data_IF_223426339434
#
_entry.id   IF_223426339434
#
_cell.length_a   1.000
_cell.length_b   1.000
_cell.length_c   1.000
_cell.angle_alpha   90.00
_cell.angle_beta   90.00
_cell.angle_gamma   90.00
#
_symmetry.space_group_name_H-M   'P 1'
#
loop_
_entity.id
_entity.type
_entity.pdbx_description
1 polymer ?
#
# COMPACT_ATOMS: atom_id res chain seq x y z
N UNK A 1 48.96 61.43 4.73
CA UNK A 1 50.08 61.23 5.49
C UNK A 1 49.22 59.80 7.04
N UNK A 2 49.71 59.00 7.00
CA UNK A 2 49.45 57.50 8.21
C UNK A 2 49.25 56.49 7.32
N UNK A 3 50.00 55.55 6.59
CA UNK A 3 50.46 54.16 7.44
C UNK A 3 49.12 53.55 8.51
N UNK A 4 48.54 52.44 7.89
CA UNK A 4 49.43 51.37 7.34
C UNK A 4 49.26 50.11 8.33
N UNK A 5 48.87 49.25 8.42
CA UNK A 5 48.98 47.58 8.80
C UNK A 5 48.30 46.30 7.97
N UNK A 6 49.20 45.52 6.74
CA UNK A 6 48.75 44.65 6.63
C UNK A 6 48.77 43.58 7.71
N UNK A 7 48.21 42.76 7.93
CA UNK A 7 48.13 41.46 8.43
C UNK A 7 47.97 40.04 7.77
N UNK A 8 49.05 39.64 7.21
CA UNK A 8 49.60 38.25 7.04
C UNK A 8 49.71 37.08 7.54
N UNK A 9 48.68 36.09 7.52
CA UNK A 9 48.40 35.07 8.62
C UNK A 9 48.79 33.86 7.45
N UNK A 10 50.48 34.03 7.61
CA UNK A 10 51.00 32.63 6.85
C UNK A 10 50.61 31.48 7.66
N UNK A 11 50.45 30.50 7.05
CA UNK A 11 49.97 29.07 7.57
C UNK A 11 50.61 28.13 6.54
N UNK A 12 51.74 27.49 7.26
CA UNK A 12 53.05 26.49 6.34
C UNK A 12 51.78 25.14 6.00
N UNK A 13 52.04 24.81 4.94
CA UNK A 13 52.17 23.60 4.21
C UNK A 13 51.39 22.09 4.96
N UNK A 14 50.51 21.68 3.74
CA UNK A 14 50.61 19.77 4.30
C UNK A 14 50.66 19.76 2.18
N UNK A 15 51.53 19.14 1.73
CA UNK A 15 51.37 18.68 0.12
C UNK A 15 50.90 17.14 0.81
N UNK A 16 49.80 16.77 0.73
CA UNK A 16 49.68 15.32 0.27
C UNK A 16 48.98 14.95 -1.03
N UNK A 17 49.62 14.16 -1.34
CA UNK A 17 49.67 13.54 -2.57
C UNK A 17 48.42 12.12 -2.71
N UNK A 18 47.15 12.22 -2.80
CA UNK A 18 46.21 10.89 -2.83
C UNK A 18 45.03 11.20 -3.28
N UNK A 19 45.40 11.67 -4.89
CA UNK A 19 44.07 11.39 -5.90
C UNK A 19 43.54 9.54 -5.43
N UNK A 20 42.57 9.95 -4.26
CA UNK A 20 41.62 8.82 -4.76
C UNK A 20 40.42 9.32 -4.74
N UNK A 21 40.62 8.66 -6.63
CA UNK A 21 39.77 8.50 -7.25
C UNK A 21 38.52 7.49 -6.41
N UNK A 22 37.77 7.94 -5.41
CA UNK A 22 36.73 6.55 -4.66
C UNK A 22 35.84 6.10 -6.46
N UNK A 23 36.93 5.64 -7.17
CA UNK A 23 35.88 4.32 -8.30
C UNK A 23 35.57 3.52 -7.36
N UNK A 24 33.94 4.15 -6.63
CA UNK A 24 33.31 3.21 -6.41
C UNK A 24 33.39 2.70 -7.91
N UNK A 25 33.62 1.23 -8.03
CA UNK A 25 33.20 0.09 -8.66
C UNK A 25 31.53 -0.08 -8.37
N UNK A 26 31.00 0.93 -9.40
CA UNK A 26 29.38 0.67 -9.13
C UNK A 26 29.09 0.01 -10.11
N UNK A 27 29.83 -1.58 -10.04
CA UNK A 27 29.45 -2.81 -10.89
C UNK A 27 27.71 -3.02 -9.95
N UNK A 28 27.01 -2.55 -10.42
CA UNK A 28 25.81 -3.85 -10.31
C UNK A 28 24.91 -3.42 -9.20
N UNK A 29 24.43 -2.02 -8.72
CA UNK A 29 23.53 -2.29 -7.93
C UNK A 29 21.98 -2.85 -9.67
N UNK A 30 21.86 -3.65 -8.97
CA UNK A 30 20.85 -4.54 -10.40
C UNK A 30 19.34 -3.46 -10.59
N UNK A 31 19.94 -2.37 -11.22
CA UNK A 31 19.32 -1.29 -11.46
C UNK A 31 18.07 -2.47 -12.02
N UNK A 32 16.69 -2.18 -11.81
CA UNK A 32 15.80 -3.36 -12.65
C UNK A 32 15.48 -2.52 -13.58
N UNK A 33 15.34 -3.01 -14.95
CA UNK A 33 14.80 -2.01 -16.00
C UNK A 33 13.87 -2.53 -16.17
N UNK A 34 12.74 -1.92 -16.43
CA UNK A 34 11.34 -2.39 -17.44
C UNK A 34 11.29 -2.20 -18.15
N UNK A 35 11.07 -3.73 -19.03
CA UNK A 35 11.11 -3.45 -20.90
C UNK A 35 9.83 -2.45 -21.20
N UNK A 36 10.24 -2.20 -22.55
CA UNK A 36 9.63 -0.53 -22.65
C UNK A 36 8.38 -0.73 -23.16
N UNK A 37 7.82 -2.12 -23.54
CA UNK A 37 6.50 -2.88 -23.21
C UNK A 37 5.79 -2.40 -22.05
N UNK A 38 6.28 -3.08 -21.12
CA UNK A 38 5.41 -3.00 -19.67
C UNK A 38 5.37 -1.72 -19.36
N UNK A 39 6.61 -0.45 -19.61
CA UNK A 39 6.12 0.72 -19.38
C UNK A 39 4.92 1.29 -20.11
N UNK A 40 4.63 0.84 -21.48
CA UNK A 40 4.13 1.30 -22.29
C UNK A 40 2.45 1.26 -21.73
N UNK A 41 1.83 0.22 -21.05
CA UNK A 41 1.20 -0.50 -20.24
C UNK A 41 1.15 -0.04 -19.08
N UNK A 42 2.07 0.47 -18.33
CA UNK A 42 1.98 0.99 -16.84
C UNK A 42 2.42 2.17 -16.61
N UNK A 43 1.74 3.49 -16.74
CA UNK A 43 2.69 4.81 -17.24
C UNK A 43 2.79 5.12 -16.28
N UNK A 44 2.37 4.83 -15.01
CA UNK A 44 2.77 5.01 -13.53
C UNK A 44 4.25 4.48 -13.22
N UNK A 45 4.43 3.75 -13.99
CA UNK A 45 5.89 3.28 -13.61
C UNK A 45 7.22 3.40 -14.11
N UNK A 46 6.68 4.61 -15.38
CA UNK A 46 7.57 5.80 -15.88
C UNK A 46 8.53 6.56 -14.86
N UNK A 47 9.96 6.10 -14.97
CA UNK A 47 10.89 7.29 -14.24
C UNK A 47 10.86 6.23 -12.96
N UNK A 48 9.89 5.40 -12.21
CA UNK A 48 10.35 4.87 -11.29
C UNK A 48 11.61 4.57 -10.75
N UNK A 49 12.17 4.70 -9.91
CA UNK A 49 13.66 3.90 -9.05
C UNK A 49 13.70 2.71 -8.31
N UNK A 50 12.64 2.98 -7.49
CA UNK A 50 12.37 1.81 -6.53
C UNK A 50 12.82 0.72 -6.87
N UNK A 51 13.36 -0.04 -6.42
CA UNK A 51 13.44 -1.74 -6.50
C UNK A 51 12.53 -2.35 -6.39
N UNK A 52 11.80 -2.06 -5.19
CA UNK A 52 10.52 -2.80 -4.86
C UNK A 52 10.01 -2.90 -5.80
N UNK A 53 9.45 -1.28 -5.80
CA UNK A 53 7.80 -1.07 -6.76
C UNK A 53 8.67 -1.49 -8.48
N UNK A 54 9.70 -1.03 -9.04
CA UNK A 54 10.25 -2.00 -10.16
C UNK A 54 10.00 -3.57 -9.89
N UNK A 55 10.44 -4.09 -9.60
CA UNK A 55 10.06 -5.85 -8.62
C UNK A 55 8.60 -6.07 -9.18
N UNK A 56 8.16 -5.38 -8.65
CA UNK A 56 5.92 -5.34 -8.76
C UNK A 56 5.96 -5.90 -10.05
N UNK A 57 6.37 -4.21 -11.04
CA UNK A 57 5.62 -3.99 -11.80
C UNK A 57 6.34 -4.92 -13.10
N UNK A 58 7.75 -5.98 -12.76
CA UNK A 58 8.04 -6.82 -13.45
C UNK A 58 7.45 -7.90 -13.74
N UNK A 59 6.65 -8.23 -11.85
CA UNK A 59 5.74 -9.54 -12.21
C UNK A 59 4.43 -9.22 -12.98
N UNK A 60 3.80 -7.98 -12.56
CA UNK A 60 2.59 -7.54 -13.55
C UNK A 60 2.78 -7.81 -14.95
N UNK A 61 4.12 -7.35 -15.36
CA UNK A 61 4.17 -7.91 -16.92
C UNK A 61 4.90 -8.88 -17.41
N UNK A 62 4.94 -9.96 -16.38
CA UNK A 62 5.44 -11.46 -16.88
C UNK A 62 3.92 -12.27 -17.08
N UNK A 63 3.93 -12.66 -18.18
CA UNK A 63 2.50 -13.46 -18.78
C UNK A 63 2.01 -14.44 -17.82
N UNK A 64 3.78 -15.31 -16.88
CA UNK A 64 3.14 -16.55 -15.82
C UNK A 64 1.86 -15.45 -15.13
N UNK A 65 2.18 -14.32 -14.51
CA UNK A 65 1.13 -13.96 -13.42
C UNK A 65 0.25 -13.35 -14.07
N UNK A 66 -0.82 -13.55 -15.25
CA UNK A 66 -1.89 -12.85 -15.81
C UNK A 66 -2.92 -13.20 -14.79
N UNK A 67 -2.90 -14.11 -13.84
CA UNK A 67 -4.21 -14.26 -13.05
C UNK A 67 -4.19 -13.50 -11.88
N UNK A 68 -2.66 -13.07 -11.32
CA UNK A 68 -2.82 -12.51 -10.05
C UNK A 68 -2.29 -10.72 -10.70
N UNK A 69 -2.49 -10.57 -11.85
CA UNK A 69 -2.11 -9.34 -12.14
C UNK A 69 -2.78 -7.91 -11.82
N UNK A 70 -3.84 -8.10 -11.20
CA UNK A 70 -5.07 -7.25 -10.49
C UNK A 70 -4.33 -7.04 -8.90
N UNK A 71 -4.15 -8.31 -8.63
CA UNK A 71 -3.33 -7.85 -7.04
C UNK A 71 -1.99 -7.17 -6.75
N UNK A 72 -1.23 -7.70 -7.74
CA UNK A 72 -0.11 -7.36 -7.58
C UNK A 72 -0.05 -5.64 -8.22
N UNK A 73 -1.20 -5.02 -9.20
CA UNK A 73 -1.37 -3.75 -9.13
C UNK A 73 -1.68 -2.69 -7.82
N UNK A 74 -2.13 -3.80 -7.21
CA UNK A 74 -3.05 -3.06 -5.68
C UNK A 74 -1.65 -2.95 -4.85
N UNK A 75 -0.74 -3.79 -5.33
CA UNK A 75 0.57 -4.14 -4.14
C UNK A 75 1.79 -2.82 -5.08
N UNK A 76 1.60 -2.66 -6.08
CA UNK A 76 2.06 -1.52 -6.63
C UNK A 76 1.63 0.12 -5.76
N UNK A 77 -0.13 -0.19 -6.04
CA UNK A 77 -0.43 1.09 -4.81
C UNK A 77 -0.10 1.16 -3.96
N UNK A 78 -0.10 0.35 -3.28
CA UNK A 78 0.40 0.19 -1.76
C UNK A 78 1.88 0.79 -1.49
N UNK A 79 2.68 0.05 -2.64
CA UNK A 79 4.12 0.86 -2.26
C UNK A 79 4.25 1.66 -2.72
N UNK A 80 3.56 2.51 -3.69
CA UNK A 80 3.78 4.10 -4.23
C UNK A 80 3.28 5.02 -2.88
N UNK A 81 2.35 4.31 -2.27
CA UNK A 81 1.86 4.84 -0.97
C UNK A 81 2.76 5.15 0.08
N UNK A 82 3.74 3.98 0.24
CA UNK A 82 4.84 4.34 0.78
C UNK A 82 6.09 4.94 0.81
N UNK A 83 6.05 5.18 -0.88
CA UNK A 83 7.10 6.05 -1.24
C UNK A 83 6.66 7.49 -1.06
N UNK A 84 5.82 7.83 0.02
CA UNK A 84 5.12 8.88 -0.29
C UNK A 84 4.67 9.54 -1.39
N UNK A 85 3.61 8.96 -2.38
CA UNK A 85 2.85 9.49 -4.02
C UNK A 85 1.86 8.97 -3.56
N UNK A 86 1.22 9.73 -2.54
CA UNK A 86 -0.05 9.05 -2.61
C UNK A 86 -1.03 9.38 -3.49
N UNK A 87 -0.55 10.40 -4.81
CA UNK A 87 -1.37 10.99 -5.90
C UNK A 87 -1.21 9.89 -6.94
N UNK A 88 -0.45 9.61 -7.19
CA UNK A 88 0.06 8.04 -7.90
C UNK A 88 -0.48 6.94 -7.38
N UNK A 89 -0.86 6.57 -5.97
CA UNK A 89 -1.19 5.41 -5.49
C UNK A 89 -3.15 5.44 -5.81
N UNK A 90 -3.23 6.73 -5.67
CA UNK A 90 -5.19 7.23 -5.34
C UNK A 90 -5.22 6.77 -7.39
N UNK A 91 -4.29 7.27 -8.20
CA UNK A 91 -4.14 7.13 -9.46
C UNK A 91 -4.52 5.57 -10.27
N UNK A 92 -3.86 4.83 -9.98
CA UNK A 92 -3.52 3.38 -10.10
C UNK A 92 -5.23 2.52 -9.28
N UNK A 93 -5.18 3.10 -8.34
CA UNK A 93 -6.54 2.13 -7.36
C UNK A 93 -7.39 2.72 -8.48
N UNK A 94 -8.28 4.07 -8.41
CA UNK A 94 -9.45 4.67 -9.88
C UNK A 94 -9.22 3.80 -10.68
N UNK A 95 -8.15 3.63 -11.45
CA UNK A 95 -7.76 2.54 -12.38
C UNK A 95 -8.16 1.20 -12.61
N UNK A 96 -7.77 0.49 -11.51
CA UNK A 96 -8.13 -0.57 -10.96
C UNK A 96 -9.72 -0.76 -10.72
N UNK A 97 -10.23 0.68 -10.36
CA UNK A 97 -11.99 -0.18 -9.85
C UNK A 97 -12.72 0.65 -11.44
N UNK A 98 -12.24 1.33 -12.14
CA UNK A 98 -13.07 1.49 -13.57
C UNK A 98 -12.71 -0.14 -13.89
N UNK A 99 -11.81 -1.11 -13.94
CA UNK A 99 -11.70 -2.10 -14.57
C UNK A 99 -12.57 -3.17 -13.67
N UNK A 100 -13.49 -2.43 -12.77
CA UNK A 100 -14.20 -3.49 -11.84
C UNK A 100 -13.23 -4.46 -11.48
N UNK A 101 -12.35 -4.26 -10.89
CA UNK A 101 -11.44 -4.62 -9.71
C UNK A 101 -12.07 -4.27 -8.22
N UNK A 102 -12.14 -5.09 -7.29
CA UNK A 102 -12.50 -4.75 -6.07
C UNK A 102 -11.84 -5.71 -4.83
N UNK A 103 -11.69 -5.52 -3.94
CA UNK A 103 -10.97 -6.05 -2.87
C UNK A 103 -10.91 -5.23 -1.33
N UNK A 104 -10.53 -5.40 -0.60
CA UNK A 104 -10.03 -4.73 1.00
C UNK A 104 -8.63 -4.03 0.27
N UNK A 105 -7.65 -4.73 -0.10
CA UNK A 105 -6.63 -3.55 -0.12
C UNK A 105 -6.80 -2.33 -1.27
N UNK A 106 -7.37 -2.53 -2.10
CA UNK A 106 -7.66 -1.68 -3.08
C UNK A 106 -8.41 -0.53 -2.06
N UNK A 107 -9.56 -0.81 -1.24
CA UNK A 107 -10.19 0.12 -0.74
C UNK A 107 -9.07 0.60 0.62
N UNK A 108 -8.03 0.27 0.90
CA UNK A 108 -7.18 0.42 1.68
C UNK A 108 -6.18 1.46 0.95
N UNK A 109 -5.61 1.31 0.46
CA UNK A 109 -4.88 2.06 -0.63
C UNK A 109 -5.65 3.49 -0.92
N UNK A 110 -6.68 3.40 -1.35
CA UNK A 110 -7.48 4.28 -1.76
C UNK A 110 -8.06 5.33 -0.39
N UNK A 111 -8.17 4.82 0.66
CA UNK A 111 -7.95 5.66 1.69
C UNK A 111 -6.74 6.01 2.19
N UNK A 112 -5.81 5.21 2.10
CA UNK A 112 -4.24 5.86 2.64
C UNK A 112 -3.61 6.82 2.19
N UNK A 113 -4.20 6.47 0.36
CA UNK A 113 -3.88 8.12 -0.25
C UNK A 113 -4.46 8.97 0.04
N UNK A 114 -5.86 8.82 0.24
CA UNK A 114 -6.76 9.77 0.29
C UNK A 114 -6.60 10.59 1.65
N UNK A 115 -5.61 9.76 2.72
CA UNK A 115 -5.05 10.27 3.52
C UNK A 115 -3.98 11.19 3.88
N UNK A 116 -2.94 10.49 3.14
CA UNK A 116 -1.61 11.04 2.43
C UNK A 116 -1.92 12.32 1.70
N UNK A 117 -2.76 12.47 0.42
CA UNK A 117 -3.17 13.50 0.00
C UNK A 117 -3.48 15.03 1.04
N UNK A 118 -4.91 14.72 1.76
CA UNK A 118 -5.21 15.36 3.11
C UNK A 118 -4.19 16.14 3.99
N UNK A 119 -3.72 15.17 4.21
CA UNK A 119 -2.06 15.25 5.09
C UNK A 119 -1.19 16.66 4.31
N UNK A 120 -0.68 16.30 3.34
CA UNK A 120 -0.26 16.88 2.42
C UNK A 120 -0.92 18.54 2.01
N UNK A 121 -1.67 18.35 1.79
CA UNK A 121 -2.77 19.42 1.37
C UNK A 121 -3.03 20.52 2.48
N UNK A 122 -2.87 19.81 4.24
CA UNK A 122 -2.81 20.52 5.01
C UNK A 122 -1.61 21.19 5.92
N UNK A 123 -0.21 20.60 5.48
CA UNK A 123 0.67 20.79 5.36
C UNK A 123 1.34 22.15 4.28
N UNK A 124 0.86 21.88 3.16
CA UNK A 124 1.07 22.94 2.28
C UNK A 124 0.05 25.12 2.29
N UNK A 125 -1.13 24.31 3.10
CA UNK A 125 -1.67 25.16 3.48
C UNK A 125 -0.82 25.88 4.90
N UNK A 126 -0.19 25.30 5.60
CA UNK A 126 0.25 25.51 6.84
C UNK A 126 1.69 26.40 6.65
N UNK A 127 2.53 25.51 5.67
CA UNK A 127 3.99 26.18 5.42
C UNK A 127 3.53 27.12 4.62
N UNK A 128 2.88 27.08 3.42
CA UNK A 128 3.28 27.64 2.63
C UNK A 128 2.13 28.87 2.01
N UNK A 129 0.62 28.50 2.45
CA UNK A 129 0.34 29.42 2.41
C UNK A 129 -0.39 30.24 4.00
N UNK A 130 0.31 29.80 5.45
CA UNK A 130 0.06 29.99 6.57
C UNK A 130 -1.08 30.53 6.96
N UNK A 131 -1.96 29.31 6.55
CA UNK A 131 -3.61 29.55 6.78
C UNK A 131 -3.70 27.83 7.42
N UNK A 132 -5.27 28.45 8.01
CA UNK A 132 -5.66 27.23 8.64
C UNK A 132 -6.96 26.71 8.13
N UNK A 133 -7.48 25.84 8.52
CA UNK A 133 -9.06 25.52 7.83
C UNK A 133 -9.79 26.33 7.89
N UNK A 134 -10.56 26.80 7.04
CA UNK A 134 -11.91 27.92 6.82
C UNK A 134 -13.00 27.11 7.55
N UNK A 135 -13.68 27.72 8.28
CA UNK A 135 -15.14 27.86 8.84
C UNK A 135 -16.15 27.41 7.57
N UNK A 136 -15.99 27.61 6.64
CA UNK A 136 -17.38 27.53 5.51
C UNK A 136 -17.11 26.37 4.60
N UNK A 137 -15.55 26.03 4.21
CA UNK A 137 -15.28 25.26 2.89
C UNK A 137 -14.52 24.31 3.69
N UNK A 138 -13.28 24.34 4.30
CA UNK A 138 -12.57 23.53 4.29
C UNK A 138 -12.51 21.94 6.09
N UNK A 139 -12.93 22.87 7.21
CA UNK A 139 -13.27 22.60 8.53
C UNK A 139 -14.30 21.35 8.65
N UNK A 140 -15.72 21.84 7.54
CA UNK A 140 -16.61 20.99 7.20
C UNK A 140 -16.41 19.55 7.67
N UNK A 141 -16.15 19.61 6.18
CA UNK A 141 -15.37 18.10 5.73
C UNK A 141 -14.19 17.32 6.20
N UNK A 142 -13.24 18.06 6.61
CA UNK A 142 -12.11 17.54 7.17
C UNK A 142 -12.82 17.03 8.73
N UNK A 143 -13.51 17.75 9.57
CA UNK A 143 -14.10 17.27 11.24
C UNK A 143 -15.48 15.97 10.58
N UNK A 144 -16.09 16.07 9.56
CA UNK A 144 -16.63 14.76 9.17
C UNK A 144 -16.14 13.74 9.04
N UNK A 145 -14.58 13.67 8.64
CA UNK A 145 -13.86 12.57 7.98
C UNK A 145 -13.45 12.21 9.56
N UNK A 146 -13.03 13.02 10.33
CA UNK A 146 -12.48 12.87 12.13
C UNK A 146 -13.63 12.28 12.89
N UNK A 147 -14.40 12.51 12.33
CA UNK A 147 -15.65 11.93 13.53
C UNK A 147 -15.58 10.95 12.86
N UNK A 148 -16.12 10.32 11.09
CA UNK A 148 -16.14 8.84 10.71
C UNK A 148 -14.85 7.82 11.08
N UNK A 149 -13.74 8.51 11.19
CA UNK A 149 -12.84 7.45 11.24
C UNK A 149 -13.04 6.98 13.24
N UNK A 150 -13.31 7.90 13.58
CA UNK A 150 -13.41 8.03 15.11
C UNK A 150 -14.68 6.39 15.58
N UNK A 151 -15.65 7.01 14.71
CA UNK A 151 -16.49 5.60 14.75
C UNK A 151 -16.65 4.22 14.24
N UNK A 152 -15.14 4.64 13.20
CA UNK A 152 -14.06 2.99 12.76
C UNK A 152 -12.94 2.88 13.21
N UNK A 153 -13.21 3.04 14.71
CA UNK A 153 -11.92 2.53 15.36
C UNK A 153 -11.75 0.84 15.64
N UNK A 154 -10.92 -0.04 15.96
CA UNK A 154 -11.03 -1.49 16.08
C UNK A 154 -11.61 -0.96 17.41
N UNK A 155 -12.77 -2.68 17.60
CA UNK A 155 -13.13 -2.83 18.89
C UNK A 155 -12.19 -3.23 19.82
N UNK A 156 -11.88 -2.38 21.07
CA UNK A 156 -11.12 -2.82 21.98
C UNK A 156 -11.48 -4.75 22.33
N UNK A 157 -10.52 -5.06 22.62
CA UNK A 157 -10.12 -6.64 22.83
C UNK A 157 -10.74 -6.47 24.38
N UNK A 158 -11.66 -6.64 24.61
CA UNK A 158 -12.29 -7.05 25.84
C UNK A 158 -11.56 -8.57 26.36
N UNK A 159 -9.90 -8.10 26.99
CA UNK A 159 -9.34 -9.24 27.56
C UNK A 159 -10.50 -10.36 28.61
N UNK A 160 -10.73 -11.32 28.04
CA UNK A 160 -11.53 -12.58 29.08
C UNK A 160 -10.29 -12.39 30.52
N UNK A 161 -10.89 -11.47 31.14
CA UNK A 161 -10.88 -11.87 33.06
C UNK A 161 -11.42 -12.75 33.09
N UNK A 162 -11.33 -13.99 33.13
CA UNK A 162 -11.92 -15.39 33.30
C UNK A 162 -12.21 -14.44 34.78
N UNK A 163 -13.41 -14.60 35.29
CA UNK A 163 -13.99 -14.30 36.96
C UNK A 163 -13.38 -15.38 37.45
N UNK A 164 -12.42 -15.18 38.49
CA UNK A 164 -12.09 -16.22 39.23
C UNK A 164 -13.20 -16.19 40.40
N UNK A 165 -14.37 -16.97 40.02
CA UNK A 165 -15.45 -17.58 40.55
C UNK A 165 -14.76 -18.30 41.71
N UNK A 166 -15.40 -17.40 43.26
CA UNK A 166 -15.21 -18.04 45.01
C UNK A 166 -14.70 -19.54 44.80
N UNK A 167 -15.36 -20.50 43.74
CA UNK A 167 -15.17 -21.73 43.95
C UNK A 167 -13.76 -22.27 44.07
N UNK A 168 -12.60 -21.42 43.20
CA UNK A 168 -11.41 -21.85 43.22
C UNK A 168 -10.30 -21.76 44.61
N UNK A 169 -11.09 -20.99 45.38
CA UNK A 169 -10.30 -20.85 47.15
C UNK A 169 -11.01 -21.84 48.42
N UNK A 170 -11.66 -23.04 47.92
CA UNK A 170 -11.95 -23.73 48.85
C UNK A 170 -11.39 -25.42 48.97
N UNK A 171 -10.67 -25.37 47.96
CA UNK A 171 -9.99 -27.24 47.62
C UNK A 171 -7.99 -27.00 47.83
N UNK A 172 -7.53 -25.88 48.40
CA UNK A 172 -6.39 -26.13 48.47
C UNK A 172 -5.82 -26.32 50.08
N UNK A 173 -6.83 -26.87 50.86
CA UNK A 173 -5.95 -27.54 51.88
C UNK A 173 -6.93 -29.02 52.54
N UNK A 174 -5.90 -29.68 51.87
CA UNK A 174 -5.69 -31.22 52.52
C UNK A 174 -4.67 -31.95 51.86
N UNK A 175 -3.92 -32.53 52.12
CA UNK A 175 -3.49 -33.90 52.23
C UNK A 175 -2.90 -34.19 50.80
N UNK A 176 -1.38 -34.09 50.55
CA UNK A 176 -0.31 -35.26 50.97
C UNK A 176 -0.28 -36.48 50.23
N UNK A 177 1.26 -36.80 49.40
CA UNK A 177 1.83 -37.89 49.16
C UNK A 177 1.93 -38.62 48.61
N UNK A 178 2.63 -39.10 47.56
CA UNK A 178 2.96 -40.11 46.92
C UNK A 178 2.13 -40.92 46.17
N UNK A 179 2.64 -41.48 44.87
CA UNK A 179 3.65 -42.05 44.15
C UNK A 179 3.81 -42.02 42.82
N UNK A 180 4.91 -41.60 41.95
CA UNK A 180 5.47 -42.30 40.99
C UNK A 180 5.08 -43.53 40.29
N UNK A 181 4.56 -43.05 39.29
CA UNK A 181 4.40 -44.47 37.99
C UNK A 181 4.91 -43.31 36.70
N UNK A 182 6.02 -44.09 35.70
CA UNK A 182 5.79 -44.00 34.75
C UNK A 182 5.32 -44.39 33.63
N UNK A 183 5.26 -44.48 32.54
CA UNK A 183 5.16 -45.01 31.23
C UNK A 183 4.55 -44.48 30.52
N UNK A 184 5.63 -44.35 29.63
CA UNK A 184 5.82 -44.24 27.76
C UNK A 184 4.62 -45.31 27.22
N UNK A 185 3.94 -44.57 25.83
CA UNK A 185 3.96 -45.07 24.69
C UNK A 185 2.84 -44.74 23.65
N UNK A 186 3.40 -44.55 22.40
CA UNK A 186 3.30 -44.40 20.75
C UNK A 186 2.09 -43.66 20.24
N UNK A 187 2.17 -42.97 19.59
CA UNK A 187 1.80 -42.50 18.32
C UNK A 187 0.79 -44.18 17.71
N UNK A 188 -0.17 -43.18 17.04
CA UNK A 188 -0.82 -43.07 16.01
C UNK A 188 -2.14 -42.80 15.38
N UNK A 189 -1.65 -42.13 13.82
CA UNK A 189 -2.99 -41.59 13.62
C UNK A 189 -3.99 -42.53 12.72
N UNK A 190 -5.28 -41.60 13.13
CA UNK A 190 -6.83 -42.43 12.45
C UNK A 190 -7.50 -41.49 10.89
N UNK A 191 -7.04 -42.60 10.22
CA UNK A 191 -6.98 -42.50 8.74
C UNK A 191 -8.49 -42.34 8.37
N UNK A 192 -8.82 -41.29 7.16
CA UNK A 192 -10.05 -42.01 6.03
C UNK A 192 -11.13 -41.93 6.46
N UNK A 193 -12.19 -41.07 6.21
CA UNK A 193 -13.29 -41.67 5.53
C UNK A 193 -13.39 -41.07 3.76
N UNK A 194 -13.65 -41.67 2.97
CA UNK A 194 -14.03 -41.62 1.58
C UNK A 194 -15.30 -42.12 1.37
N UNK A 195 -16.09 -40.83 0.89
CA UNK A 195 -17.19 -41.10 -0.22
C UNK A 195 -16.94 -41.13 -1.44
N UNK A 196 -17.67 -41.87 -2.71
CA UNK A 196 -17.33 -41.01 -3.82
C UNK A 196 -18.30 -40.84 -4.68
N UNK A 197 -18.63 -40.77 -5.87
CA UNK A 197 -19.50 -40.19 -6.67
C UNK A 197 -20.65 -40.15 -6.70
N UNK A 198 -21.65 -39.75 -7.60
CA UNK A 198 -21.41 -39.81 -8.99
C UNK A 198 -22.17 -38.57 -10.06
N UNK A 199 -22.64 -37.97 -11.26
CA UNK A 199 -22.89 -36.89 -11.86
C UNK A 199 -23.72 -35.98 -11.89
N UNK A 200 -24.58 -34.99 -12.76
CA UNK A 200 -25.52 -34.98 -13.60
C UNK A 200 -25.13 -33.39 -14.25
N UNK A 201 -24.52 -34.15 -15.79
CA UNK A 201 -24.83 -33.70 -16.99
C UNK A 201 -25.30 -32.11 -17.06
N UNK A 202 -24.61 -31.87 -17.82
CA UNK A 202 -24.70 -29.92 -18.78
C UNK A 202 -26.22 -29.82 -19.64
N UNK A 203 -26.55 -28.72 -19.33
CA UNK A 203 -27.28 -28.12 -20.30
C UNK A 203 -26.66 -26.74 -20.65
N UNK A 204 -26.75 -27.08 -22.34
CA UNK A 204 -26.56 -25.68 -23.19
C UNK A 204 -28.04 -25.58 -23.84
N UNK A 205 -28.14 -24.00 -23.57
CA UNK A 205 -28.83 -23.24 -24.93
C UNK A 205 -28.81 -21.48 -24.57
N UNK A 206 -28.08 -21.37 -25.90
CA UNK A 206 -28.66 -20.56 -26.92
C UNK A 206 -28.52 -19.23 -26.86
N UNK A 207 -27.81 -18.56 -27.68
CA UNK A 207 -27.90 -17.05 -27.87
C UNK A 207 -29.36 -16.54 -28.37
N UNK A 208 -29.56 -14.89 -28.12
CA UNK A 208 -30.36 -14.27 -28.90
C UNK A 208 -29.44 -12.89 -28.76
N UNK A 209 -29.40 -12.57 -30.35
CA UNK A 209 -29.38 -10.99 -30.95
C UNK A 209 -29.48 -9.68 -29.76
N UNK A 210 -28.07 -9.14 -30.63
CA UNK A 210 -27.98 -7.83 -30.76
C UNK A 210 -28.96 -7.35 -31.70
N UNK A 211 -29.56 -5.73 -31.90
CA UNK A 211 -29.43 -5.06 -33.03
C UNK A 211 -28.54 -3.63 -32.85
N UNK A 212 -27.83 -3.36 -33.61
CA UNK A 212 -27.17 -2.24 -34.08
C UNK A 212 -28.26 -1.36 -34.03
N UNK A 213 -27.78 -0.48 -34.04
CA UNK A 213 -27.64 0.87 -35.19
C UNK A 213 -27.80 2.38 -34.58
N UNK A 214 -26.60 3.27 -34.49
CA UNK A 214 -26.73 4.70 -34.73
C UNK A 214 -25.39 5.10 -34.67
N UNK A 215 -24.40 5.12 -35.32
CA UNK A 215 -22.79 6.27 -35.67
C UNK A 215 -24.27 8.13 -35.88
N UNK A 216 -22.98 8.48 -35.79
CA UNK A 216 -23.24 10.06 -36.07
C UNK A 216 -23.59 11.27 -34.73
N UNK A 217 -22.81 11.80 -34.24
CA UNK A 217 -22.15 12.96 -35.33
C UNK A 217 -21.24 13.66 -34.28
N UNK A 218 -19.91 14.09 -34.48
CA UNK A 218 -18.45 14.98 -33.95
C UNK A 218 -19.69 16.40 -34.07
N UNK A 219 -19.61 16.93 -32.90
CA UNK A 219 -19.63 18.79 -32.94
C UNK A 219 -19.07 19.04 -31.63
N UNK A 220 -18.32 19.36 -31.38
CA UNK A 220 -17.60 20.49 -30.40
C UNK A 220 -18.46 21.33 -30.13
N UNK A 221 -19.01 21.00 -28.75
CA UNK A 221 -19.43 22.42 -27.61
C UNK A 221 -18.66 22.72 -26.33
N UNK A 222 -18.04 23.57 -25.98
CA UNK A 222 -17.10 23.85 -24.89
C UNK A 222 -17.94 23.44 -23.84
N UNK A 223 -17.80 23.31 -23.14
CA UNK A 223 -19.01 23.05 -21.59
C UNK A 223 -18.92 24.24 -20.62
N UNK A 224 -17.92 25.31 -21.27
CA UNK A 224 -17.57 26.69 -20.13
C UNK A 224 -18.00 27.94 -20.89
N UNK A 225 -19.11 28.01 -22.03
CA UNK A 225 -19.65 28.96 -23.07
C UNK A 225 -20.74 29.16 -21.74
N UNK A 226 -21.27 29.11 -21.05
CA UNK A 226 -22.08 29.50 -19.90
C UNK A 226 -21.50 30.56 -18.57
N UNK A 227 -20.38 30.43 -18.96
CA UNK A 227 -19.70 31.44 -17.37
C UNK A 227 -19.17 32.48 -17.85
N UNK A 228 -19.74 33.12 -18.98
CA UNK A 228 -19.44 34.51 -19.30
C UNK A 228 -20.86 35.56 -19.24
#
# INVERSE_FOLDING_TARGET
MKKGILIALLFTGINLPSGINLAYAADNVNSIKLKSKCVKQNPLAAGQTDPELLSIYQQVCDKNNAARKNDLLVQAALRMYELNQPVNALALAQQLKQQNVRGAGLTDVTFLAGIGIAKQALQDMRTNEMRFLSNDLTYPPAKELSDTIRMAMPVPETINTKAITDETIKTREARSVVKSTKRTTTAKPSRNSNIRTAPVKARQSTATKQPNSASISKTGTNPFESLK
#
